data_IF_148499140863
#
_entry.id   IF_148499140863
#
_cell.length_a   1.000
_cell.length_b   1.000
_cell.length_c   1.000
_cell.angle_alpha   90.00
_cell.angle_beta   90.00
_cell.angle_gamma   90.00
#
_symmetry.space_group_name_H-M   'P 1'
#
loop_
_entity.id
_entity.type
_entity.pdbx_description
1 polymer ?
#
# COMPACT_ATOMS: atom_id res chain seq x y z
N UNK A 1 11.25 10.23 23.56
CA UNK A 1 10.94 11.67 23.96
C UNK A 1 9.12 11.23 24.17
N UNK A 2 8.49 11.71 24.72
CA UNK A 2 7.02 11.61 25.38
C UNK A 2 6.14 12.73 25.20
N UNK A 3 4.93 12.13 25.16
CA UNK A 3 3.61 13.92 25.36
C UNK A 3 3.10 13.12 27.00
N UNK A 4 2.94 14.05 27.98
CA UNK A 4 1.85 13.54 28.90
C UNK A 4 0.79 13.83 28.58
N UNK A 5 0.05 12.78 28.64
CA UNK A 5 -1.26 12.58 28.35
C UNK A 5 -2.53 13.04 28.95
N UNK A 6 -2.36 12.47 30.32
CA UNK A 6 -2.95 12.33 31.62
C UNK A 6 -1.69 12.64 32.72
N UNK A 7 -2.51 14.11 33.47
CA UNK A 7 -2.04 14.43 34.95
C UNK A 7 -3.37 13.76 35.89
N UNK A 8 -2.97 12.93 36.75
CA UNK A 8 -3.66 12.46 37.83
C UNK A 8 -3.88 13.08 38.87
N UNK A 9 -2.59 13.86 39.25
CA UNK A 9 -2.53 14.44 40.10
C UNK A 9 -2.56 16.04 40.35
N UNK A 10 -2.98 17.04 41.93
CA UNK A 10 -2.47 18.21 41.42
C UNK A 10 -1.26 18.86 42.59
N UNK A 11 -1.33 20.01 42.16
CA UNK A 11 0.22 20.83 43.24
C UNK A 11 -0.63 20.47 44.74
N UNK A 12 0.13 20.02 45.89
CA UNK A 12 -0.16 19.61 47.38
C UNK A 12 -1.18 19.09 47.75
N UNK A 13 -1.05 18.19 46.57
CA UNK A 13 -2.21 16.86 46.64
C UNK A 13 -1.00 15.59 47.84
N UNK A 14 -1.54 15.39 48.61
CA UNK A 14 -0.92 14.12 49.09
C UNK A 14 -0.82 12.72 48.09
N UNK A 15 0.15 12.19 47.55
CA UNK A 15 0.23 11.19 46.95
C UNK A 15 1.35 9.99 48.07
N UNK A 16 0.93 8.85 47.67
CA UNK A 16 0.92 7.28 48.63
C UNK A 16 2.00 6.93 47.70
N UNK A 17 3.39 5.71 47.96
CA UNK A 17 4.35 5.20 47.15
C UNK A 17 3.02 4.07 46.17
N UNK A 18 2.98 4.25 45.13
CA UNK A 18 2.45 3.29 43.64
C UNK A 18 1.59 4.74 43.51
N UNK A 19 1.07 5.38 43.58
CA UNK A 19 0.08 6.49 42.96
C UNK A 19 0.64 6.94 41.38
N UNK A 20 -0.43 6.63 40.66
CA UNK A 20 0.03 6.99 39.32
C UNK A 20 -0.02 8.54 39.33
N UNK A 21 1.06 9.30 39.00
CA UNK A 21 1.22 10.41 38.60
C UNK A 21 1.08 11.22 37.45
N UNK A 22 1.23 10.65 36.63
CA UNK A 22 0.79 10.99 34.68
C UNK A 22 0.99 9.80 33.84
N UNK A 23 0.60 10.23 33.21
CA UNK A 23 0.47 9.01 31.69
C UNK A 23 1.41 9.80 30.62
N UNK A 24 2.16 9.00 30.57
CA UNK A 24 3.69 9.21 29.29
C UNK A 24 3.47 8.65 28.24
N UNK A 25 3.37 9.14 26.95
CA UNK A 25 2.96 8.31 25.86
C UNK A 25 3.40 8.92 24.96
N UNK A 26 4.91 7.57 24.20
CA UNK A 26 5.74 7.77 23.24
C UNK A 26 5.25 7.67 22.05
N UNK A 27 4.50 8.85 21.32
CA UNK A 27 3.65 9.31 20.28
C UNK A 27 4.88 9.25 18.72
N UNK A 28 6.04 9.11 18.49
CA UNK A 28 6.92 9.05 17.80
C UNK A 28 6.76 8.17 16.70
N UNK A 29 6.58 7.25 16.92
CA UNK A 29 5.89 5.79 15.72
C UNK A 29 4.57 5.65 16.34
N UNK A 30 3.61 4.97 15.60
CA UNK A 30 2.55 4.30 15.99
C UNK A 30 2.29 3.10 15.57
N UNK A 31 1.57 2.14 15.76
CA UNK A 31 1.23 0.81 15.72
C UNK A 31 0.29 0.92 14.46
N UNK A 32 0.02 0.56 13.39
CA UNK A 32 -1.20 0.25 12.61
C UNK A 32 -1.57 -1.18 12.73
N UNK A 33 -3.09 -0.90 12.77
CA UNK A 33 -3.81 -2.35 13.02
C UNK A 33 -4.57 -2.40 12.27
N UNK A 34 -4.83 -3.43 10.93
CA UNK A 34 -5.65 -3.61 10.46
C UNK A 34 -5.78 -5.23 10.14
N UNK A 35 -7.21 -5.54 10.01
CA UNK A 35 -7.68 -7.52 9.82
C UNK A 35 -7.69 -6.75 7.89
N UNK A 36 -7.44 -8.05 7.21
CA UNK A 36 -7.55 -7.97 6.15
C UNK A 36 -8.02 -9.75 5.79
N UNK A 37 -8.74 -9.71 4.91
CA UNK A 37 -9.07 -11.14 4.12
C UNK A 37 -8.18 -12.52 4.13
N UNK A 38 -8.48 -13.66 4.19
CA UNK A 38 -7.68 -14.84 4.13
C UNK A 38 -6.64 -14.56 2.47
N UNK A 39 -7.29 -13.99 1.34
CA UNK A 39 -6.61 -13.91 0.15
C UNK A 39 -5.60 -12.36 0.25
N UNK A 40 -6.43 -11.68 0.83
CA UNK A 40 -5.06 -10.48 1.01
C UNK A 40 -4.09 -10.65 1.73
N UNK A 41 -4.23 -11.12 3.13
CA UNK A 41 -3.08 -11.77 3.72
C UNK A 41 -2.22 -13.01 3.43
N UNK A 42 -2.50 -13.44 1.88
CA UNK A 42 -1.62 -14.10 1.10
C UNK A 42 -0.39 -13.31 0.32
N UNK A 43 -0.95 -12.05 0.28
CA UNK A 43 -0.03 -11.21 -0.39
C UNK A 43 0.89 -9.96 0.80
N UNK A 44 -0.09 -10.11 1.72
CA UNK A 44 0.96 -9.33 2.90
C UNK A 44 1.92 -9.98 3.51
N UNK A 45 3.64 -8.97 3.48
CA UNK A 45 4.61 -9.81 3.81
C UNK A 45 5.15 -8.93 4.68
N UNK A 46 5.97 -9.54 5.77
CA UNK A 46 7.08 -8.59 6.57
C UNK A 46 8.19 -7.93 6.07
N UNK A 47 8.41 -6.71 6.07
CA UNK A 47 8.88 -5.74 5.88
C UNK A 47 8.39 -5.29 4.65
N UNK A 48 6.99 -5.34 3.65
CA UNK A 48 6.37 -4.80 2.74
C UNK A 48 5.84 -3.02 3.36
N UNK A 49 6.04 -2.49 2.66
CA UNK A 49 5.95 -0.85 2.37
C UNK A 49 4.39 -0.68 2.29
N UNK A 50 3.66 -0.20 2.98
CA UNK A 50 2.24 -0.09 3.07
C UNK A 50 1.60 1.71 2.92
N UNK A 51 0.59 1.83 2.22
CA UNK A 51 0.37 3.42 2.92
C UNK A 51 -1.13 3.33 3.64
N UNK A 52 -1.61 4.20 4.13
CA UNK A 52 -2.73 4.51 4.76
C UNK A 52 -3.11 6.06 5.09
N UNK A 53 -4.65 5.96 4.60
CA UNK A 53 -4.96 7.57 4.83
C UNK A 53 -5.86 7.64 6.32
N UNK A 54 -6.08 8.76 7.06
CA UNK A 54 -7.24 8.86 7.90
C UNK A 54 -8.00 9.95 7.03
N UNK A 55 -8.99 9.58 7.36
CA UNK A 55 -10.38 10.81 6.71
C UNK A 55 -10.08 11.95 7.46
N UNK A 56 -10.04 12.07 8.62
CA UNK A 56 -10.14 13.79 9.57
C UNK A 56 -8.99 14.44 8.94
N UNK A 57 -7.44 13.86 8.01
CA UNK A 57 -6.77 14.65 7.46
C UNK A 57 -6.07 14.42 6.27
N UNK A 58 -7.47 14.45 5.58
CA UNK A 58 -7.71 14.82 4.27
C UNK A 58 -7.19 13.35 3.27
N UNK A 59 -6.90 13.77 2.03
CA UNK A 59 -6.08 12.81 0.74
C UNK A 59 -4.74 12.49 0.80
N UNK A 60 -3.49 12.92 2.33
CA UNK A 60 -2.41 12.70 2.46
C UNK A 60 -2.71 10.75 2.86
N UNK A 61 -1.28 10.27 2.00
CA UNK A 61 -0.93 8.63 1.97
C UNK A 61 0.24 9.38 3.25
N UNK A 62 0.15 8.14 4.04
CA UNK A 62 1.00 7.76 5.44
C UNK A 62 1.76 6.81 5.17
N UNK A 63 3.02 6.67 5.18
CA UNK A 63 3.53 5.49 4.84
C UNK A 63 3.76 4.65 6.13
N UNK A 64 3.15 2.97 6.31
CA UNK A 64 3.55 2.22 7.33
C UNK A 64 4.38 0.72 6.99
N UNK A 65 5.45 0.53 7.25
CA UNK A 65 6.00 -0.79 7.29
C UNK A 65 5.37 -2.32 7.81
N UNK A 66 4.94 -3.39 7.67
CA UNK A 66 4.31 -4.82 8.25
C UNK A 66 5.56 -5.26 8.90
N UNK A 67 5.55 -5.49 10.08
CA UNK A 67 6.47 -5.93 11.05
C UNK A 67 5.35 -7.35 11.52
N UNK A 68 4.14 -7.71 11.30
CA UNK A 68 3.62 -8.43 12.04
C UNK A 68 2.52 -9.06 10.76
N UNK A 69 2.31 -10.62 10.02
CA UNK A 69 1.22 -11.02 9.68
C UNK A 69 0.69 -12.16 10.58
N UNK A 70 -0.34 -12.11 11.14
CA UNK A 70 -1.14 -13.16 11.58
C UNK A 70 -0.79 -14.66 10.70
N UNK A 71 -0.71 -15.53 12.08
CA UNK A 71 -0.41 -16.94 11.13
C UNK A 71 -1.61 -17.95 11.28
N UNK A 72 -2.66 -16.56 11.65
CA UNK A 72 -4.15 -17.83 12.33
C UNK A 72 -4.92 -16.68 11.71
N UNK A 73 -6.33 -17.26 11.02
CA UNK A 73 -7.17 -16.28 10.61
C UNK A 73 -8.68 -16.66 12.22
N UNK A 74 -8.98 -15.25 12.29
CA UNK A 74 -10.12 -15.64 13.04
C UNK A 74 -11.18 -16.11 12.46
N UNK A 75 -11.63 -17.49 12.83
CA UNK A 75 -12.27 -18.26 12.96
C UNK A 75 -14.20 -17.78 12.28
N UNK A 76 -14.41 -16.76 13.26
CA UNK A 76 -15.67 -15.62 13.39
C UNK A 76 -16.12 -14.96 12.14
N UNK A 77 -14.52 -14.51 11.76
CA UNK A 77 -14.32 -13.18 10.82
C UNK A 77 -13.54 -13.57 9.60
N UNK A 78 -13.50 -15.12 9.44
CA UNK A 78 -12.14 -15.20 8.60
C UNK A 78 -10.71 -14.40 8.30
N UNK A 79 -11.13 -13.48 9.16
CA UNK A 79 -9.08 -12.25 8.85
C UNK A 79 -8.44 -12.17 9.43
N UNK A 80 -7.02 -12.09 8.99
CA UNK A 80 -5.59 -12.02 9.49
C UNK A 80 -5.69 -10.80 9.82
N UNK A 81 -4.83 -11.02 10.95
CA UNK A 81 -4.21 -9.60 11.73
C UNK A 81 -3.31 -8.98 11.33
N UNK A 82 -2.89 -8.23 10.54
CA UNK A 82 -1.79 -7.31 10.12
C UNK A 82 -1.68 -6.10 10.43
N UNK A 83 0.40 -6.12 11.41
CA UNK A 83 0.66 -4.83 12.03
C UNK A 83 1.83 -4.22 11.62
N UNK A 84 1.54 -3.26 11.14
CA UNK A 84 2.99 -2.30 10.36
C UNK A 84 3.09 -1.12 11.39
N UNK A 85 4.09 -0.45 11.38
CA UNK A 85 4.97 0.39 12.05
C UNK A 85 5.52 1.89 11.40
N UNK A 86 4.08 2.82 12.03
CA UNK A 86 4.02 4.01 10.97
C UNK A 86 4.82 5.34 11.78
N UNK A 87 5.80 6.00 11.27
CA UNK A 87 6.40 6.59 11.61
C UNK A 87 5.47 7.99 11.90
N UNK A 88 5.61 8.73 12.69
CA UNK A 88 4.47 10.01 12.85
C UNK A 88 5.30 11.48 13.04
N UNK A 89 4.58 12.20 11.65
CA UNK A 89 4.95 13.25 11.57
C UNK A 89 4.78 14.41 13.00
N UNK A 90 4.28 13.97 13.96
CA UNK A 90 3.25 14.70 14.95
C UNK A 90 1.81 14.75 14.29
N UNK A 91 1.19 14.56 13.50
CA UNK A 91 -0.03 14.85 12.90
C UNK A 91 -0.99 13.69 13.41
N UNK A 92 -0.33 12.38 13.74
CA UNK A 92 -1.09 10.91 14.43
C UNK A 92 -1.61 10.82 15.54
N UNK A 93 -2.02 10.80 15.95
CA UNK A 93 -3.02 9.96 17.44
C UNK A 93 -3.68 8.67 17.47
N UNK A 94 -3.36 8.35 18.45
CA UNK A 94 -3.63 6.79 18.65
C UNK A 94 -4.88 7.01 18.83
N UNK A 95 -5.43 5.93 18.35
CA UNK A 95 -6.84 5.59 18.18
C UNK A 95 -7.53 6.32 17.12
N UNK A 96 -7.00 6.92 16.16
CA UNK A 96 -7.84 6.95 14.74
C UNK A 96 -8.01 6.10 13.98
N UNK A 97 -9.00 5.79 13.13
CA UNK A 97 -8.99 4.88 12.06
C UNK A 97 -8.70 5.79 10.70
N UNK A 98 -8.07 4.46 10.12
CA UNK A 98 -7.25 4.67 8.97
C UNK A 98 -7.39 3.47 8.29
N UNK A 99 -7.61 3.83 6.99
CA UNK A 99 -8.13 3.38 5.20
C UNK A 99 -6.38 2.57 5.10
N UNK A 100 -6.40 1.64 5.29
CA UNK A 100 -4.84 0.93 4.71
C UNK A 100 -4.99 0.42 3.66
N UNK A 101 -4.12 0.94 2.31
CA UNK A 101 -4.00 0.81 0.99
C UNK A 101 -2.93 -0.43 1.35
N UNK A 102 -3.06 -1.82 0.88
CA UNK A 102 -1.78 -2.96 0.55
C UNK A 102 -1.40 -2.08 -0.91
N UNK A 103 0.04 -1.90 -0.71
CA UNK A 103 0.43 -1.66 -2.47
C UNK A 103 0.28 -3.30 -2.70
N UNK A 104 -0.54 -3.17 -3.42
CA UNK A 104 -0.21 -3.68 -4.77
C UNK A 104 1.29 -3.65 -5.24
N UNK A 105 1.27 -5.02 -5.84
CA UNK A 105 2.90 -5.49 -5.60
C UNK A 105 3.40 -4.16 -7.09
N UNK A 106 4.65 -3.66 -6.57
CA UNK A 106 5.25 -2.55 -7.48
C UNK A 106 6.41 -3.10 -7.77
N UNK A 107 6.38 -3.13 -9.07
CA UNK A 107 7.80 -3.55 -9.82
C UNK A 107 8.33 -1.98 -10.60
N UNK A 108 9.12 -1.63 -9.70
CA UNK A 108 10.19 -0.49 -9.90
C UNK A 108 10.47 -0.61 -11.60
N UNK A 109 10.57 0.28 -12.06
CA UNK A 109 11.14 0.62 -13.65
C UNK A 109 10.37 -0.43 -14.28
N UNK A 110 9.18 -1.00 -14.47
CA UNK A 110 8.52 -1.83 -15.44
C UNK A 110 8.07 -0.69 -16.54
N UNK A 111 8.35 -1.81 -17.77
CA UNK A 111 7.93 -0.64 -19.05
C UNK A 111 6.20 -0.69 -18.92
N UNK A 112 5.61 0.02 -18.86
CA UNK A 112 4.17 0.26 -19.04
C UNK A 112 3.69 1.10 -20.71
N UNK A 113 2.53 0.78 -20.84
CA UNK A 113 1.78 0.77 -21.66
C UNK A 113 0.21 1.47 -21.47
N UNK A 114 -0.74 2.31 -22.62
CA UNK A 114 -2.10 2.00 -22.09
C UNK A 114 -2.48 1.11 -22.88
N UNK A 115 -3.72 0.40 -21.76
CA UNK A 115 -4.29 -0.76 -22.25
C UNK A 115 -4.89 -0.64 -23.46
N UNK A 116 -5.23 0.71 -23.89
CA UNK A 116 -5.84 0.55 -25.66
C UNK A 116 -4.42 0.30 -26.56
N UNK A 117 -3.33 0.28 -26.22
CA UNK A 117 -2.27 -0.23 -26.71
C UNK A 117 -2.03 -1.67 -26.74
N UNK A 118 -2.72 -2.19 -26.37
CA UNK A 118 -2.60 -3.70 -25.97
C UNK A 118 -3.94 -4.29 -26.57
N UNK A 119 -4.09 -5.83 -27.06
CA UNK A 119 -5.01 -6.12 -27.97
C UNK A 119 -4.99 -7.58 -27.48
N UNK A 120 -6.05 -8.13 -27.11
CA UNK A 120 -6.76 -9.74 -26.44
C UNK A 120 -6.54 -10.16 -28.00
N UNK A 121 -5.96 -11.41 -28.28
CA UNK A 121 -6.07 -12.38 -29.22
C UNK A 121 -6.39 -13.73 -28.30
N UNK A 122 -6.88 -14.91 -29.88
CA UNK A 122 -6.58 -16.28 -29.43
C UNK A 122 -5.49 -16.77 -28.59
N UNK A 123 -4.40 -16.14 -29.18
CA UNK A 123 -3.11 -16.66 -28.99
C UNK A 123 -2.43 -15.92 -27.99
N UNK A 124 -3.24 -14.63 -27.02
CA UNK A 124 -2.52 -14.01 -26.11
C UNK A 124 -2.73 -12.57 -26.39
N UNK A 125 -2.21 -12.06 -25.92
CA UNK A 125 -1.47 -10.25 -25.73
C UNK A 125 -0.58 -10.29 -27.40
N UNK A 126 -0.82 -8.75 -27.62
CA UNK A 126 -0.66 -8.39 -28.99
C UNK A 126 -0.55 -6.58 -28.76
N UNK A 127 0.66 -6.52 -29.02
CA UNK A 127 0.82 -5.02 -29.44
C UNK A 127 1.26 -4.28 -30.88
N UNK A 128 0.54 -3.12 -31.20
CA UNK A 128 1.30 -2.95 -32.64
C UNK A 128 2.44 -1.85 -32.10
N UNK A 129 4.04 -2.11 -32.76
CA UNK A 129 5.04 -1.42 -32.85
C UNK A 129 5.27 -0.72 -33.85
N UNK A 130 5.63 0.49 -33.81
CA UNK A 130 6.17 1.22 -35.20
C UNK A 130 8.15 1.06 -35.04
N UNK A 131 8.13 0.17 -36.30
CA UNK A 131 9.35 -0.03 -36.94
C UNK A 131 9.80 0.58 -37.88
N UNK A 132 11.10 1.58 -38.04
CA UNK A 132 11.41 2.09 -39.35
C UNK A 132 9.90 2.55 -40.56
N UNK A 133 9.57 2.63 -39.45
CA UNK A 133 8.06 3.71 -39.83
C UNK A 133 6.90 2.93 -40.31
N UNK A 134 6.77 1.60 -40.09
CA UNK A 134 6.02 0.50 -40.48
C UNK A 134 5.07 0.28 -38.87
N UNK A 135 3.98 -0.41 -38.81
CA UNK A 135 3.32 -1.15 -37.75
C UNK A 135 3.66 -2.58 -38.24
N UNK A 136 4.52 -3.09 -37.02
CA UNK A 136 4.74 -4.34 -36.78
C UNK A 136 4.01 -4.59 -35.29
N UNK A 137 3.36 -6.30 -36.03
CA UNK A 137 2.79 -6.87 -34.67
C UNK A 137 3.51 -7.21 -33.77
N UNK A 138 3.57 -7.33 -32.14
CA UNK A 138 4.74 -7.96 -31.78
C UNK A 138 3.43 -9.10 -30.33
N UNK A 139 3.78 -10.36 -29.91
CA UNK A 139 3.29 -10.63 -28.67
C UNK A 139 3.97 -10.03 -27.94
N UNK A 140 3.29 -10.09 -26.61
CA UNK A 140 3.43 -9.42 -25.48
C UNK A 140 3.14 -10.14 -24.18
N UNK A 141 3.65 -10.21 -23.23
CA UNK A 141 2.93 -10.63 -21.96
C UNK A 141 2.75 -9.69 -20.68
N UNK A 142 1.43 -9.64 -20.94
CA UNK A 142 1.15 -8.31 -19.53
C UNK A 142 1.35 -8.82 -18.01
N UNK A 143 1.72 -7.94 -17.14
CA UNK A 143 1.94 -8.09 -15.58
C UNK A 143 0.67 -7.26 -15.60
N UNK A 144 1.08 -6.43 -14.26
CA UNK A 144 0.17 -5.27 -13.24
C UNK A 144 -0.81 -4.71 -14.25
N UNK A 145 -1.89 -4.37 -13.85
CA UNK A 145 -3.05 -3.64 -14.67
C UNK A 145 -3.23 -2.47 -13.35
N UNK A 146 -2.28 -1.36 -13.54
CA UNK A 146 -2.74 0.19 -12.77
C UNK A 146 -4.18 0.57 -12.98
N UNK A 147 -4.55 1.75 -11.89
CA UNK A 147 -5.87 1.99 -11.49
C UNK A 147 -6.19 3.43 -12.96
N UNK A 148 -5.09 4.03 -13.52
CA UNK A 148 -4.44 4.96 -14.42
C UNK A 148 -4.84 4.22 -15.98
N UNK A 149 -5.42 2.93 -15.72
CA UNK A 149 -5.66 2.73 -17.53
C UNK A 149 -4.20 2.41 -18.01
N UNK A 150 -3.16 1.78 -17.31
CA UNK A 150 -1.76 1.32 -18.01
C UNK A 150 -1.74 -0.08 -17.32
N UNK A 151 -1.31 -0.57 -18.48
CA UNK A 151 -0.88 -2.29 -18.05
C UNK A 151 1.02 -2.64 -18.22
N UNK A 152 1.05 -3.11 -16.95
CA UNK A 152 2.79 -3.28 -17.48
C UNK A 152 2.83 -4.43 -18.44
N UNK A 153 3.98 -3.93 -19.02
CA UNK A 153 4.73 -5.23 -20.39
C UNK A 153 5.86 -6.26 -19.13
N UNK A 154 5.57 -7.03 -19.53
CA UNK A 154 6.61 -8.17 -18.69
C UNK A 154 7.68 -9.11 -20.12
N UNK A 155 7.39 -8.86 -20.77
CA UNK A 155 8.04 -9.28 -22.18
C UNK A 155 7.19 -8.63 -23.79
N UNK A 156 8.21 -8.33 -24.60
CA UNK A 156 7.53 -8.03 -25.85
C UNK A 156 8.09 -6.75 -26.30
N UNK A 157 8.09 -5.60 -25.46
CA UNK A 157 8.22 -4.59 -25.27
C UNK A 157 9.55 -4.07 -24.92
N UNK A 158 10.23 -3.43 -25.24
CA UNK A 158 11.57 -2.19 -24.96
C UNK A 158 11.29 -0.76 -24.37
N UNK A 159 11.80 -0.67 -23.20
CA UNK A 159 12.01 1.03 -22.82
C UNK A 159 12.05 2.12 -24.02
N UNK A 160 11.63 2.80 -24.67
CA UNK A 160 11.42 3.49 -25.93
C UNK A 160 10.95 2.97 -27.28
N UNK A 161 9.93 1.88 -27.16
CA UNK A 161 9.42 1.35 -28.23
C UNK A 161 8.18 2.48 -28.50
N UNK A 162 7.61 2.69 -29.61
CA UNK A 162 6.72 3.04 -30.00
C UNK A 162 5.71 2.45 -30.13
N UNK A 163 4.40 2.18 -29.62
CA UNK A 163 3.29 1.90 -29.62
C UNK A 163 2.21 2.30 -29.95
N UNK A 164 1.24 1.75 -31.23
CA UNK A 164 0.17 2.60 -31.62
C UNK A 164 -1.35 2.45 -30.36
N UNK A 165 -1.59 3.35 -29.86
CA UNK A 165 -3.06 3.41 -29.15
C UNK A 165 -4.26 3.18 -29.90
N UNK A 166 -4.32 3.83 -31.06
CA UNK A 166 -5.54 3.48 -32.19
C UNK A 166 -4.91 3.66 -33.71
N UNK A 167 -6.44 3.24 -34.23
CA UNK A 167 -6.45 2.88 -35.86
C UNK A 167 -5.53 1.53 -35.88
N UNK A 168 -5.41 0.47 -34.99
CA UNK A 168 -5.01 -1.31 -34.95
C UNK A 168 -6.79 -1.91 -35.81
N UNK A 169 -7.44 -1.39 -36.78
CA UNK A 169 -8.72 -2.24 -36.91
C UNK A 169 -8.21 -2.19 -38.34
#
# INVERSE_FOLDING_TARGET
>A
GGVIDTRTVDTGQYVRMGTVLATLVDTSRLRLRCKVSDAESMRAAVGQDVSFRIAALGSRDFPARIYHVGSVADPATRQVEVLAWAPNPGLLRPGFFAEVRLAAESHKGATVVPESAVLATDAGFVAYVVEKGKASLRKVEIGLRTGDGNVEILSGLAAGDTVIVEGSD
#
